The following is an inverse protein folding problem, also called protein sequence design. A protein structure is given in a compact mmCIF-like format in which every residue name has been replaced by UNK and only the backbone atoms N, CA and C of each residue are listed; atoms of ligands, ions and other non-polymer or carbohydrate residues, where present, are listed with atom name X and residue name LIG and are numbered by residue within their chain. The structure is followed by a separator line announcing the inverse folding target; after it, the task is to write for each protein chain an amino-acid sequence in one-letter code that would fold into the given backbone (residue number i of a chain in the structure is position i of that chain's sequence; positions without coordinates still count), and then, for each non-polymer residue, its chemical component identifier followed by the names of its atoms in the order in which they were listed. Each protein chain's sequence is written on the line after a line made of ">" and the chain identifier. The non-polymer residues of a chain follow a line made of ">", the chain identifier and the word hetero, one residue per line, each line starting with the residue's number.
data_IF_695449208177
#
_entry.id   IF_695449208177
#
_cell.length_a   1.000
_cell.length_b   1.000
_cell.length_c   1.000
_cell.angle_alpha   90.00
_cell.angle_beta   90.00
_cell.angle_gamma   90.00
#
_symmetry.space_group_name_H-M   'P 1'
#
loop_
_entity.id
_entity.type
_entity.pdbx_description
1 polymer ?
#
# COMPACT_ATOMS: atom_id res chain seq x y z
N UNK A 1 -1.30 -4.08 15.50
CA UNK A 1 -1.16 -5.08 14.60
C UNK A 1 -2.64 -4.58 13.83
N UNK A 2 -2.50 -4.24 12.88
CA UNK A 2 -3.79 -3.46 11.48
C UNK A 2 -4.43 -4.54 10.91
N UNK A 3 -5.64 -4.57 10.44
CA UNK A 3 -5.74 -5.36 9.62
C UNK A 3 -6.51 -4.56 8.50
N UNK A 4 -6.02 -4.87 7.41
CA UNK A 4 -6.38 -4.49 5.96
C UNK A 4 -7.72 -4.96 5.17
N UNK A 5 -9.49 -4.59 5.28
CA UNK A 5 -10.32 -4.89 4.76
C UNK A 5 -10.58 -4.27 3.29
N UNK A 6 -10.23 -4.98 2.21
CA UNK A 6 -10.48 -4.50 0.89
C UNK A 6 -11.62 -5.21 0.09
N UNK A 7 -12.17 -4.30 -0.61
CA UNK A 7 -12.91 -5.09 -2.23
C UNK A 7 -13.16 -3.94 -2.92
N UNK A 8 -12.93 -4.48 -4.12
CA UNK A 8 -12.31 -3.67 -5.43
C UNK A 8 -13.47 -3.72 -6.11
N UNK A 9 -14.04 -2.71 -7.14
CA UNK A 9 -15.07 -2.07 -7.97
C UNK A 9 -13.99 -1.88 -9.18
N UNK A 10 -14.60 -2.70 -10.20
CA UNK A 10 -14.25 -2.56 -11.62
C UNK A 10 -15.25 -1.55 -12.69
N UNK A 11 -14.69 -0.46 -12.92
CA UNK A 11 -15.29 0.29 -13.99
C UNK A 11 -16.21 1.58 -13.46
N UNK A 12 -15.54 2.02 -12.43
CA UNK A 12 -15.96 3.15 -11.55
C UNK A 12 -16.00 4.30 -12.01
N UNK A 13 -17.37 5.42 -11.83
CA UNK A 13 -17.20 6.33 -12.43
C UNK A 13 -16.89 7.50 -11.07
N UNK A 14 -15.60 7.86 -11.39
CA UNK A 14 -15.29 8.28 -9.77
C UNK A 14 -15.68 9.43 -9.55
N UNK A 15 -16.76 10.43 -10.56
CA UNK A 15 -17.36 11.80 -9.91
C UNK A 15 -18.54 11.50 -9.37
N UNK A 16 -18.96 10.50 -9.54
CA UNK A 16 -20.09 9.89 -9.35
C UNK A 16 -20.36 9.42 -8.32
N UNK A 17 -19.14 8.26 -8.00
CA UNK A 17 -18.51 7.56 -6.54
C UNK A 17 -17.90 8.85 -5.49
N UNK A 18 -17.92 9.79 -5.39
CA UNK A 18 -17.42 10.57 -4.83
C UNK A 18 -18.44 11.49 -4.31
N UNK A 19 -19.49 11.85 -5.41
CA UNK A 19 -20.77 12.75 -4.62
C UNK A 19 -21.67 11.23 -3.76
N UNK A 20 -21.54 10.22 -4.16
CA UNK A 20 -22.31 9.45 -3.61
C UNK A 20 -21.72 8.90 -1.89
N UNK A 21 -20.19 9.12 -2.42
CA UNK A 21 -20.13 8.87 -0.83
C UNK A 21 -19.81 10.09 0.30
N UNK A 22 -20.09 11.22 -0.47
CA UNK A 22 -20.43 12.34 0.34
C UNK A 22 -21.37 12.69 0.72
N UNK A 23 -22.86 11.95 -0.25
CA UNK A 23 -24.29 12.24 0.73
C UNK A 23 -24.32 10.99 2.09
N UNK A 24 -23.00 10.00 1.76
CA UNK A 24 -23.28 9.14 2.69
C UNK A 24 -22.60 9.81 4.46
N UNK A 25 -21.86 10.86 4.25
CA UNK A 25 -21.04 11.37 5.07
C UNK A 25 -19.64 11.16 4.95
N UNK A 26 -19.30 10.37 4.01
CA UNK A 26 -17.74 9.90 3.72
C UNK A 26 -17.17 11.82 3.36
N UNK A 27 -15.95 11.32 4.16
CA UNK A 27 -14.53 12.76 3.82
C UNK A 27 -13.53 12.44 3.00
N UNK A 28 -13.50 12.75 2.04
CA UNK A 28 -11.93 12.69 1.08
C UNK A 28 -11.19 14.01 1.76
N UNK A 29 -9.69 13.04 0.94
CA UNK A 29 -8.69 13.42 1.99
C UNK A 29 -8.38 14.39 0.72
N UNK A 30 -7.22 15.61 0.67
CA UNK A 30 -6.39 15.75 -0.05
C UNK A 30 -6.03 15.49 -1.31
N UNK A 31 -5.51 15.74 -2.51
CA UNK A 31 -4.99 15.31 -3.56
C UNK A 31 -3.64 14.94 -3.25
N UNK A 32 -2.47 14.18 -3.53
CA UNK A 32 -1.53 13.95 -3.20
C UNK A 32 -0.39 13.19 -4.16
N UNK A 33 0.94 13.41 -4.33
CA UNK A 33 1.25 12.49 -5.29
C UNK A 33 1.96 11.41 -4.41
N UNK A 34 1.65 10.05 -5.23
CA UNK A 34 2.17 9.03 -4.70
C UNK A 34 3.07 8.15 -5.52
N UNK A 35 4.68 7.65 -4.75
CA UNK A 35 5.05 6.56 -5.58
C UNK A 35 5.48 5.69 -4.38
N UNK A 36 5.04 4.35 -4.99
CA UNK A 36 5.32 2.91 -4.84
C UNK A 36 6.37 2.46 -5.06
N UNK A 37 7.76 1.87 -3.98
CA UNK A 37 8.57 0.53 -4.71
C UNK A 37 8.13 -0.39 -3.66
N UNK A 38 8.05 -2.02 -4.97
CA UNK A 38 7.22 -3.12 -4.12
C UNK A 38 9.17 -3.49 -4.11
N UNK A 39 9.53 -4.51 -3.41
CA UNK A 39 10.52 -4.80 -3.04
C UNK A 39 9.94 -6.26 -2.31
N UNK A 40 11.25 -7.02 -3.16
CA UNK A 40 10.83 -8.96 -2.87
C UNK A 40 12.69 -9.12 -2.68
N UNK A 41 12.43 -10.48 -2.38
CA UNK A 41 14.16 -11.12 -2.91
C UNK A 41 14.06 -11.68 -4.21
N UNK A 42 15.59 -11.52 -4.43
CA UNK A 42 16.02 -12.08 -5.78
C UNK A 42 15.03 -13.37 -6.57
N UNK A 43 14.73 -14.41 -5.99
CA UNK A 43 13.85 -15.67 -5.50
C UNK A 43 12.52 -15.16 -5.81
N UNK A 44 12.19 -14.12 -5.28
CA UNK A 44 10.68 -14.06 -5.69
C UNK A 44 9.63 -14.25 -4.24
N UNK A 45 10.94 -15.15 -3.42
CA UNK A 45 9.67 -15.50 -2.21
C UNK A 45 8.90 -14.66 -1.22
N UNK A 46 9.11 -13.29 -1.41
CA UNK A 46 8.05 -12.84 -0.86
C UNK A 46 6.40 -12.78 -1.13
N UNK A 47 6.48 -12.43 -2.51
CA UNK A 47 5.15 -12.44 -3.78
C UNK A 47 5.03 -14.13 -3.77
N UNK A 48 5.65 -15.38 -3.78
CA UNK A 48 5.12 -16.43 -3.62
C UNK A 48 4.65 -16.59 -2.34
N UNK A 49 5.11 -16.20 -1.29
CA UNK A 49 4.61 -16.72 -0.33
C UNK A 49 3.30 -15.70 0.31
N UNK A 50 2.85 -14.70 -0.49
CA UNK A 50 1.40 -13.82 -0.94
C UNK A 50 2.27 -12.82 0.54
N UNK A 51 3.02 -12.10 0.47
CA UNK A 51 3.52 -11.37 1.25
C UNK A 51 3.79 -9.92 0.34
N UNK A 52 3.78 -8.91 0.63
CA UNK A 52 4.12 -7.90 -0.16
C UNK A 52 4.84 -6.91 1.40
N UNK A 53 5.81 -5.91 0.32
CA UNK A 53 6.42 -5.42 1.27
C UNK A 53 6.91 -3.87 0.04
N UNK A 54 6.42 -2.80 0.95
CA UNK A 54 6.45 -1.32 0.25
C UNK A 54 6.67 -0.25 0.85
N UNK A 55 7.80 0.35 0.39
CA UNK A 55 7.72 2.08 0.38
C UNK A 55 7.32 2.48 -0.69
N UNK A 56 6.03 3.61 0.88
CA UNK A 56 5.55 4.46 -0.08
C UNK A 56 5.90 6.27 0.20
N UNK A 57 5.90 6.97 -0.78
CA UNK A 57 5.77 8.67 -0.63
C UNK A 57 4.91 9.17 -0.65
N UNK A 58 4.24 9.54 -0.21
CA UNK A 58 3.28 10.39 -0.27
C UNK A 58 3.45 12.21 -0.27
N UNK A 59 3.64 13.09 -1.41
CA UNK A 59 3.98 14.15 -1.40
C UNK A 59 2.39 15.35 -1.57
N UNK A 60 2.12 15.90 -0.33
CA UNK A 60 1.08 16.81 -0.62
C UNK A 60 1.93 18.56 -0.86
N UNK A 61 1.08 19.13 -1.29
CA UNK A 61 1.73 20.81 -1.13
C UNK A 61 2.42 21.36 -0.19
N UNK A 62 2.43 20.90 0.77
CA UNK A 62 2.37 21.15 2.58
C UNK A 62 3.34 20.60 3.12
N UNK A 63 3.38 19.10 2.86
CA UNK A 63 4.14 18.16 3.57
C UNK A 63 4.40 16.78 2.80
N UNK A 64 5.38 15.74 3.22
CA UNK A 64 5.45 14.57 2.57
C UNK A 64 5.63 13.38 3.80
N UNK A 65 5.60 12.44 3.37
CA UNK A 65 5.35 11.41 4.40
C UNK A 65 5.80 10.35 3.70
N UNK A 66 6.86 9.31 4.43
CA UNK A 66 7.08 8.14 3.99
C UNK A 66 6.76 6.92 4.73
N UNK A 67 6.28 6.04 4.25
CA UNK A 67 5.65 4.47 4.90
C UNK A 67 6.11 3.54 4.50
N UNK A 68 6.63 2.38 5.47
CA UNK A 68 7.51 1.26 5.30
C UNK A 68 5.99 0.16 5.31
N UNK A 69 5.79 -0.39 4.66
CA UNK A 69 4.28 -1.34 5.06
C UNK A 69 4.64 -2.96 4.38
N UNK A 70 4.44 -4.18 5.29
CA UNK A 70 4.16 -5.59 5.06
C UNK A 70 3.14 -5.88 5.08
N UNK A 71 2.64 -6.11 3.76
CA UNK A 71 1.32 -6.91 4.19
C UNK A 71 1.69 -8.65 3.76
N UNK A 72 0.66 -8.96 4.53
CA UNK A 72 0.98 -10.51 5.18
C UNK A 72 0.00 -11.45 4.51
N UNK A 73 0.28 -12.82 4.29
CA UNK A 73 -0.90 -13.11 3.66
C UNK A 73 -2.31 -12.97 3.80
N UNK A 74 -2.86 -13.27 2.53
CA UNK A 74 -4.80 -12.91 2.99
C UNK A 74 -5.32 -14.03 3.77
N UNK A 75 -6.64 -13.35 4.72
CA UNK A 75 -7.27 -14.17 5.77
C UNK A 75 -8.12 -14.96 5.50
N UNK A 76 -8.88 -14.73 4.03
CA UNK A 76 -10.26 -14.46 3.40
C UNK A 76 -9.73 -15.54 2.75
N UNK A 77 -11.06 -16.60 2.64
CA UNK A 77 -11.72 -17.48 1.75
C UNK A 77 -11.57 -16.81 0.32
N UNK A 78 -10.71 -17.63 -0.77
CA UNK A 78 -10.91 -17.33 -2.20
C UNK A 78 -12.14 -16.65 -2.43
N UNK A 79 -13.44 -16.80 -2.43
CA UNK A 79 -14.68 -16.54 -2.40
C UNK A 79 -15.52 -15.17 -1.96
N UNK A 80 -15.01 -14.99 -0.98
CA UNK A 80 -14.87 -13.92 0.13
C UNK A 80 -15.38 -12.73 -1.00
N UNK A 81 -16.40 -11.80 -0.28
CA UNK A 81 -17.17 -10.93 -0.78
C UNK A 81 -15.67 -9.28 -0.93
N UNK A 82 -14.85 -10.36 0.63
CA UNK A 82 -14.22 -9.16 0.96
C UNK A 82 -12.70 -9.51 0.96
N UNK A 83 -11.19 -8.91 0.71
CA UNK A 83 -10.11 -9.38 0.51
C UNK A 83 -9.76 -8.70 2.48
N UNK A 84 -9.41 -9.61 2.87
CA UNK A 84 -8.67 -9.18 4.46
C UNK A 84 -7.27 -9.75 4.78
N UNK A 85 -6.70 -8.89 4.72
CA UNK A 85 -5.06 -9.40 5.57
C UNK A 85 -4.79 -8.31 6.83
N UNK A 86 -3.86 -9.00 6.98
CA UNK A 86 -2.72 -8.60 8.42
C UNK A 86 -2.01 -7.42 7.74
N UNK A 87 -1.42 -6.21 8.44
CA UNK A 87 -0.85 -5.14 7.76
C UNK A 87 -0.09 -4.54 8.76
N UNK A 88 1.29 -4.43 8.71
CA UNK A 88 2.08 -3.76 9.89
C UNK A 88 2.95 -2.64 8.62
N UNK A 89 3.04 -1.48 9.22
CA UNK A 89 3.67 -0.01 8.59
C UNK A 89 3.83 0.83 9.96
N UNK A 90 4.91 1.54 9.73
CA UNK A 90 5.30 2.40 10.53
C UNK A 90 6.29 3.81 9.04
N UNK A 91 5.74 4.82 9.58
CA UNK A 91 6.45 5.80 9.12
C UNK A 91 7.60 5.60 9.24
N UNK A 92 8.29 5.86 8.31
CA UNK A 92 9.96 6.06 7.73
C UNK A 92 10.05 7.70 7.50
N UNK A 93 11.45 8.01 8.44
CA UNK A 93 11.93 9.77 8.42
C UNK A 93 12.43 9.82 7.05
N UNK A 94 13.80 8.73 6.63
CA UNK A 94 14.46 8.91 5.78
C UNK A 94 14.02 7.86 4.64
N UNK A 95 13.87 8.02 3.41
CA UNK A 95 13.02 7.37 2.46
C UNK A 95 14.42 6.89 1.40
N UNK A 96 15.53 7.48 1.91
CA UNK A 96 16.78 7.08 0.86
C UNK A 96 17.46 6.47 1.53
N UNK A 97 17.85 6.09 2.81
CA UNK A 97 18.24 5.64 4.22
C UNK A 97 17.60 4.23 4.24
N UNK A 98 16.35 4.46 3.89
CA UNK A 98 15.14 3.18 3.91
C UNK A 98 15.37 2.03 3.29
N UNK A 99 15.54 2.81 1.95
CA UNK A 99 15.87 1.95 0.54
C UNK A 99 17.16 1.17 0.43
N UNK A 100 18.60 2.05 0.98
CA UNK A 100 19.78 1.47 1.04
C UNK A 100 19.74 0.64 2.13
N UNK A 101 19.37 0.88 3.31
CA UNK A 101 19.24 -0.44 4.22
C UNK A 101 18.32 -1.76 3.33
N UNK A 102 17.44 -1.51 2.83
CA UNK A 102 16.97 -2.81 2.32
C UNK A 102 17.32 -3.48 1.11
N UNK A 103 18.35 -2.61 0.14
CA UNK A 103 19.01 -3.55 -0.06
C UNK A 103 20.44 -3.70 -0.12
N UNK A 104 20.89 -3.31 1.14
CA UNK A 104 21.91 -3.49 1.79
C UNK A 104 21.16 -5.36 2.56
N UNK A 105 20.15 -5.41 2.94
CA UNK A 105 19.26 -6.84 3.30
C UNK A 105 19.68 -7.97 2.15
N UNK A 106 19.56 -7.26 0.70
CA UNK A 106 19.48 -8.02 0.16
C UNK A 106 17.81 -7.83 -1.04
N UNK A 107 16.70 -6.91 -0.39
CA UNK A 107 16.00 -6.71 -1.33
C UNK A 107 16.24 -6.02 -2.53
N UNK A 108 15.32 -6.20 -3.44
CA UNK A 108 15.41 -5.50 -4.80
C UNK A 108 13.97 -4.79 -4.87
N UNK A 109 13.95 -4.28 -5.72
CA UNK A 109 12.56 -3.68 -6.41
C UNK A 109 12.43 -3.84 -7.55
N UNK A 110 10.81 -4.48 -7.04
CA UNK A 110 10.44 -5.20 -8.72
C UNK A 110 9.50 -4.34 -9.35
N UNK A 111 8.38 -3.50 -8.48
CA UNK A 111 8.22 -2.81 -9.05
C UNK A 111 7.59 -1.18 -8.65
N UNK A 112 7.66 -0.14 -9.59
CA UNK A 112 7.74 1.12 -9.02
C UNK A 112 6.66 1.76 -9.94
N UNK A 113 5.65 2.66 -9.29
CA UNK A 113 4.79 3.25 -10.02
C UNK A 113 4.11 4.45 -8.68
#
# INVERSE_FOLDING_TARGET
>A
MALEIERKYLEVDFDSLRHRLRQCGAQGGDVHLERNRIYDLPDGSLRAGHHLLRLRTQEWPDRAQNVLTLKLPPVSAPDAAFKVREERETPVADAVQMHSILEGLGYVVRACY
#
